data_IF_554900453185
#
_entry.id   IF_554900453185
#
_cell.length_a   1.000
_cell.length_b   1.000
_cell.length_c   1.000
_cell.angle_alpha   90.00
_cell.angle_beta   90.00
_cell.angle_gamma   90.00
#
_symmetry.space_group_name_H-M   'P 1'
#
loop_
_entity.id
_entity.type
_entity.pdbx_description
1 polymer ?
#
# COMPACT_ATOMS: atom_id res chain seq x y z
N UNK A 1 11.04 -18.11 28.53
CA UNK A 1 10.41 -17.26 28.24
C UNK A 1 10.47 -16.68 26.20
N UNK A 2 10.02 -17.77 25.55
CA UNK A 2 10.90 -17.60 23.72
C UNK A 2 10.28 -15.79 23.08
N UNK A 3 11.09 -15.26 23.30
CA UNK A 3 11.07 -14.01 22.20
C UNK A 3 10.33 -14.25 21.02
N UNK A 4 9.31 -15.10 20.37
CA UNK A 4 9.35 -15.14 18.71
C UNK A 4 9.85 -13.57 18.28
N UNK A 5 10.38 -13.84 17.63
CA UNK A 5 11.24 -12.38 16.73
C UNK A 5 10.12 -12.36 15.88
N UNK A 6 9.19 -11.03 15.67
CA UNK A 6 8.05 -10.93 15.14
C UNK A 6 8.87 -10.05 13.66
N UNK A 7 8.48 -11.37 12.67
CA UNK A 7 9.07 -10.39 11.42
C UNK A 7 8.43 -9.57 10.99
N UNK A 8 8.94 -8.16 10.99
CA UNK A 8 8.21 -7.04 10.72
C UNK A 8 7.56 -6.84 9.43
N UNK A 9 6.23 -7.33 9.26
CA UNK A 9 5.12 -7.76 8.13
C UNK A 9 5.33 -6.19 7.28
N UNK A 10 5.65 -6.54 6.32
CA UNK A 10 5.77 -5.31 5.75
C UNK A 10 4.06 -4.76 5.76
N UNK A 11 3.98 -3.81 6.12
CA UNK A 11 2.68 -2.87 5.87
C UNK A 11 2.06 -2.69 4.17
N UNK A 12 1.12 -3.00 4.39
CA UNK A 12 0.29 -2.59 2.71
C UNK A 12 -1.44 -2.30 2.89
N UNK A 13 -1.57 -1.34 1.86
CA UNK A 13 -2.58 -1.83 1.56
C UNK A 13 -3.08 -1.90 0.03
N UNK A 14 -4.74 -2.08 -0.35
CA UNK A 14 -5.10 -2.49 -1.82
C UNK A 14 -5.45 -1.41 -2.34
N UNK A 15 -5.26 -1.42 -3.41
CA UNK A 15 -5.32 -0.26 -4.96
C UNK A 15 -6.41 -1.29 -5.66
N UNK A 16 -7.53 -0.31 -6.34
CA UNK A 16 -8.11 -0.95 -7.24
C UNK A 16 -7.25 0.21 -8.32
N UNK A 17 -7.11 0.06 -9.04
CA UNK A 17 -6.48 0.86 -10.70
C UNK A 17 -7.42 0.76 -11.67
N UNK A 18 -8.42 1.95 -11.75
CA UNK A 18 -9.60 1.77 -12.86
C UNK A 18 -8.93 1.91 -14.00
N UNK A 19 -7.76 2.52 -14.37
CA UNK A 19 -7.26 2.38 -15.82
C UNK A 19 -7.06 1.02 -16.37
N UNK A 20 -6.71 -0.09 -15.79
CA UNK A 20 -7.13 -1.46 -16.29
C UNK A 20 -7.67 -2.52 -15.48
N UNK A 21 -9.03 -1.91 -14.58
CA UNK A 21 -10.13 -2.66 -13.69
C UNK A 21 -8.83 -3.89 -12.92
N UNK A 22 -7.82 -3.48 -12.47
CA UNK A 22 -7.10 -4.38 -11.51
C UNK A 22 -6.80 -4.33 -10.08
N UNK A 23 -6.76 -4.76 -9.09
CA UNK A 23 -7.01 -5.11 -7.92
C UNK A 23 -5.31 -5.26 -7.46
N UNK A 24 -4.67 -4.89 -6.65
CA UNK A 24 -2.90 -4.71 -6.53
C UNK A 24 -2.76 -4.54 -5.10
N UNK A 25 -1.73 -4.66 -4.60
CA UNK A 25 -1.37 -4.00 -3.36
C UNK A 25 0.02 -3.96 -3.39
N UNK A 26 -0.05 -2.32 -2.66
CA UNK A 26 0.98 -1.49 -2.40
C UNK A 26 1.95 -1.11 -1.24
N UNK A 27 3.12 -1.31 -1.51
CA UNK A 27 3.38 -1.29 0.36
C UNK A 27 4.39 0.07 0.87
N UNK A 28 4.73 0.04 2.44
CA UNK A 28 5.00 1.18 2.89
C UNK A 28 6.45 1.67 2.42
N UNK A 29 6.61 2.45 1.59
CA UNK A 29 8.23 2.89 1.32
C UNK A 29 8.93 2.97 2.46
N UNK A 30 10.56 2.47 2.13
CA UNK A 30 11.40 2.76 3.37
C UNK A 30 11.14 3.77 4.01
N UNK A 31 11.10 5.09 3.61
CA UNK A 31 10.94 6.35 4.16
C UNK A 31 9.04 6.31 5.05
N UNK A 32 8.76 5.20 5.06
CA UNK A 32 7.60 4.90 6.25
C UNK A 32 6.48 6.24 6.04
N UNK A 33 6.39 7.73 4.85
CA UNK A 33 5.94 8.54 4.73
C UNK A 33 4.76 8.20 3.35
N UNK A 34 4.99 7.17 2.82
CA UNK A 34 4.16 6.68 1.56
C UNK A 34 3.62 5.32 1.49
N UNK A 35 2.85 4.66 1.84
CA UNK A 35 2.48 3.59 0.61
C UNK A 35 2.36 3.90 -1.32
N UNK A 36 3.53 3.07 -2.00
CA UNK A 36 3.84 3.45 -3.11
C UNK A 36 3.89 1.78 -3.67
N UNK A 37 3.06 2.01 -5.03
CA UNK A 37 3.35 0.73 -5.87
C UNK A 37 2.61 1.44 -7.18
N UNK A 38 2.86 -0.11 -8.56
CA UNK A 38 2.10 0.71 -9.48
C UNK A 38 1.02 -0.43 -10.46
N UNK A 39 0.36 -0.29 -10.85
CA UNK A 39 -0.89 -0.89 -11.77
C UNK A 39 0.19 -2.09 -12.54
N UNK A 40 -0.03 -3.32 -12.34
CA UNK A 40 1.03 -4.49 -13.03
C UNK A 40 0.70 -4.78 -14.68
N UNK A 41 -0.66 -3.75 -14.57
CA UNK A 41 -0.20 -3.59 -16.28
C UNK A 41 -0.33 -2.60 -17.02
N UNK A 42 -0.35 -1.82 -17.06
CA UNK A 42 -0.01 -0.19 -17.29
C UNK A 42 1.08 0.65 -16.84
N UNK A 43 1.69 0.11 -15.70
CA UNK A 43 2.45 0.81 -14.97
C UNK A 43 2.15 2.27 -14.39
N UNK A 44 1.15 2.54 -14.26
CA UNK A 44 0.41 3.44 -13.74
C UNK A 44 0.33 3.84 -12.20
N UNK A 45 1.43 4.96 -11.47
CA UNK A 45 1.97 5.12 -10.26
C UNK A 45 1.19 5.22 -8.94
N UNK A 46 0.55 4.46 -8.37
CA UNK A 46 -0.37 4.87 -6.75
C UNK A 46 0.64 5.11 -5.63
N UNK A 47 0.10 6.37 -5.43
CA UNK A 47 1.10 6.60 -4.07
C UNK A 47 0.02 7.51 -2.78
N UNK A 48 -0.02 7.10 -1.84
CA UNK A 48 -1.05 7.04 -0.67
C UNK A 48 -0.16 7.40 0.40
N UNK A 49 -0.33 8.87 0.43
CA UNK A 49 0.65 9.37 1.81
C UNK A 49 0.27 8.68 3.57
N UNK A 50 1.15 8.56 4.35
CA UNK A 50 0.85 8.14 6.25
C UNK A 50 0.36 9.94 6.06
N UNK A 51 -0.05 9.35 7.44
CA UNK A 51 -1.21 10.52 8.29
C UNK A 51 -1.20 10.17 9.67
N UNK A 52 -0.48 10.78 10.71
CA UNK A 52 -1.28 10.89 12.15
C UNK A 52 -2.43 10.93 12.29
N UNK A 53 -3.20 11.43 11.87
CA UNK A 53 -4.83 10.92 11.99
C UNK A 53 -5.52 10.13 10.71
N UNK A 54 -4.47 9.53 9.63
CA UNK A 54 -4.51 7.81 8.90
C UNK A 54 -5.78 8.09 8.42
N UNK A 55 -6.13 7.38 7.90
CA UNK A 55 -7.72 6.46 7.64
C UNK A 55 -7.69 5.49 8.15
N UNK A 56 -9.45 5.06 8.15
CA UNK A 56 -9.81 3.70 9.00
C UNK A 56 -9.70 2.36 7.55
N UNK A 57 -9.93 2.80 6.20
CA UNK A 57 -9.95 2.17 5.36
C UNK A 57 -8.85 1.76 4.67
N UNK A 58 -8.49 0.76 4.21
CA UNK A 58 -7.32 0.02 3.71
C UNK A 58 -7.33 -0.22 2.70
N UNK A 59 -8.24 0.25 1.47
CA UNK A 59 -8.78 0.13 0.37
C UNK A 59 -9.23 1.40 -0.44
N UNK A 60 -8.35 1.61 -1.33
CA UNK A 60 -8.33 2.68 -2.22
C UNK A 60 -8.12 2.64 -3.59
N UNK A 61 -8.66 3.55 -4.31
CA UNK A 61 -8.56 3.51 -5.99
C UNK A 61 -8.10 4.61 -6.34
N UNK A 62 -7.06 3.98 -7.61
CA UNK A 62 -6.64 4.95 -8.32
C UNK A 62 -7.16 5.51 -9.66
N UNK A 63 -7.12 6.60 -9.74
CA UNK A 63 -8.55 6.68 -11.47
C UNK A 63 -7.03 6.98 -12.78
#
# INVERSE_FOLDING_TARGET
MNKKEDKIKNPFIGITFKCCNVYSRIYLNKKRDAFVGWCPKCGIKAKVNVSKTGSKTRFFTVE
#
